data_IF_557997834560
#
_entry.id   IF_557997834560
#
_cell.length_a   1.000
_cell.length_b   1.000
_cell.length_c   1.000
_cell.angle_alpha   90.00
_cell.angle_beta   90.00
_cell.angle_gamma   90.00
#
_symmetry.space_group_name_H-M   'P 1'
#
loop_
_entity.id
_entity.type
_entity.pdbx_description
1 polymer ?
#
# COMPACT_ATOMS: atom_id res chain seq x y z
N UNK A 1 -1.52 -24.68 -8.55
CA UNK A 1 -2.88 -24.77 -9.97
C UNK A 1 -2.90 -23.53 -10.78
N UNK A 2 -2.68 -24.18 -11.50
CA UNK A 2 -3.31 -22.30 -12.64
C UNK A 2 -4.34 -21.85 -12.03
N UNK A 3 -5.21 -22.46 -11.54
CA UNK A 3 -7.01 -22.31 -12.02
C UNK A 3 -6.95 -21.17 -10.09
N UNK A 4 -5.85 -21.06 -9.59
CA UNK A 4 -5.64 -20.15 -8.32
C UNK A 4 -5.04 -19.17 -8.74
N UNK A 5 -4.37 -18.66 -9.84
CA UNK A 5 -3.67 -17.43 -10.39
C UNK A 5 -5.30 -16.62 -11.09
N UNK A 6 -5.53 -14.90 -10.94
CA UNK A 6 -5.97 -14.36 -11.45
C UNK A 6 -5.00 -13.32 -12.08
N UNK A 7 -5.03 -12.84 -13.31
CA UNK A 7 -3.69 -11.99 -13.91
C UNK A 7 -5.00 -10.83 -13.91
N UNK A 8 -4.58 -9.35 -13.50
CA UNK A 8 -5.24 -8.22 -13.06
C UNK A 8 -4.30 -7.46 -13.66
N UNK A 9 -5.18 -6.30 -14.32
CA UNK A 9 -4.42 -4.64 -14.88
C UNK A 9 -4.76 -3.62 -13.87
N UNK A 10 -6.28 -3.60 -13.36
CA UNK A 10 -7.04 -2.32 -12.77
C UNK A 10 -8.35 -2.16 -13.23
N UNK A 11 -9.26 -2.08 -12.61
CA UNK A 11 -10.23 -1.57 -12.97
C UNK A 11 -11.23 -2.62 -12.64
N UNK A 12 -10.82 -4.51 -12.51
CA UNK A 12 -11.30 -5.49 -12.23
C UNK A 12 -11.90 -5.29 -10.90
N UNK A 13 -13.28 -6.20 -10.90
CA UNK A 13 -14.19 -6.08 -9.41
C UNK A 13 -14.30 -8.15 -9.43
N UNK A 14 -14.02 -8.63 -8.37
CA UNK A 14 -14.05 -9.64 -8.17
C UNK A 14 -15.02 -9.88 -7.14
N UNK A 15 -16.33 -11.18 -6.83
CA UNK A 15 -17.19 -11.29 -5.56
C UNK A 15 -16.43 -13.29 -5.68
N UNK A 16 -15.84 -13.59 -4.95
CA UNK A 16 -15.62 -14.98 -3.76
C UNK A 16 -16.96 -14.95 -3.03
N UNK A 17 -16.65 -16.04 -1.88
CA UNK A 17 -17.81 -16.82 -1.29
C UNK A 17 -17.65 -15.82 -0.16
N UNK A 18 -16.98 -15.03 0.82
CA UNK A 18 -16.87 -14.74 1.34
C UNK A 18 -16.12 -12.86 1.66
N UNK A 19 -15.85 -12.76 0.13
CA UNK A 19 -15.73 -11.27 -0.23
C UNK A 19 -15.60 -10.92 -1.22
N UNK A 20 -15.31 -9.78 -1.81
CA UNK A 20 -15.19 -9.11 -2.86
C UNK A 20 -14.10 -8.15 -3.15
N UNK A 21 -13.23 -7.88 -4.20
CA UNK A 21 -12.02 -7.77 -4.23
C UNK A 21 -11.94 -6.37 -5.35
N UNK A 22 -11.79 -5.41 -5.62
CA UNK A 22 -11.79 -4.40 -6.46
C UNK A 22 -10.23 -3.83 -6.44
N UNK A 23 -9.98 -3.99 -8.02
CA UNK A 23 -8.61 -3.46 -8.22
C UNK A 23 -8.48 -2.54 -9.09
N UNK A 24 -7.80 -1.54 -8.46
CA UNK A 24 -7.26 -0.42 -8.59
C UNK A 24 -6.16 -0.16 -9.35
N UNK A 25 -6.21 0.83 -10.39
CA UNK A 25 -4.85 1.17 -10.82
C UNK A 25 -4.31 2.54 -10.03
N UNK A 26 -3.16 1.96 -9.49
CA UNK A 26 -2.63 2.96 -8.46
C UNK A 26 -1.08 3.51 -8.99
N UNK A 27 0.32 4.03 -8.62
CA UNK A 27 1.00 4.72 -9.01
C UNK A 27 2.07 4.34 -7.84
N UNK A 28 3.31 4.03 -8.82
CA UNK A 28 4.78 4.03 -7.78
C UNK A 28 4.55 5.05 -7.23
N UNK A 29 5.72 4.77 -6.21
CA UNK A 29 6.48 6.07 -5.33
C UNK A 29 7.33 6.89 -6.37
N UNK A 30 7.54 8.15 -6.47
CA UNK A 30 9.18 8.60 -7.31
C UNK A 30 10.16 8.15 -6.07
N UNK A 31 11.13 7.89 -6.78
CA UNK A 31 12.41 7.27 -6.06
C UNK A 31 12.98 8.83 -6.30
N UNK A 32 14.81 8.96 -5.69
CA UNK A 32 15.52 10.11 -5.63
C UNK A 32 15.20 11.11 -6.92
N UNK A 33 14.95 12.03 -6.79
CA UNK A 33 15.05 13.09 -7.92
C UNK A 33 13.76 12.90 -8.74
N UNK A 34 12.33 12.21 -8.06
CA UNK A 34 10.96 12.50 -8.45
C UNK A 34 11.17 11.23 -9.86
N UNK A 35 12.17 10.42 -10.26
CA UNK A 35 12.24 9.44 -10.82
C UNK A 35 11.49 8.25 -10.65
N UNK A 36 10.54 8.31 -11.36
CA UNK A 36 9.65 6.93 -11.67
C UNK A 36 10.72 6.07 -12.49
N UNK A 37 10.08 4.15 -11.69
CA UNK A 37 10.63 3.02 -12.49
C UNK A 37 10.50 2.78 -13.53
N UNK A 38 10.77 2.40 -14.53
CA UNK A 38 10.29 2.15 -15.57
C UNK A 38 9.07 1.16 -16.03
N UNK A 39 7.76 1.51 -16.54
CA UNK A 39 6.63 0.82 -16.53
C UNK A 39 6.14 -0.04 -17.80
N UNK A 40 7.38 -0.36 -19.14
CA UNK A 40 7.85 -1.04 -20.10
C UNK A 40 7.32 -2.68 -19.37
N UNK A 41 7.05 -3.37 -20.16
CA UNK A 41 7.51 -4.68 -20.26
C UNK A 41 8.63 -5.83 -20.35
N UNK A 42 8.46 -6.84 -19.36
CA UNK A 42 9.38 -7.55 -19.51
C UNK A 42 9.67 -7.57 -21.07
N UNK A 43 10.69 -7.96 -22.00
CA UNK A 43 10.69 -8.74 -23.58
C UNK A 43 11.32 -10.72 -23.50
N UNK A 44 10.56 -10.82 -24.28
CA UNK A 44 10.52 -11.66 -24.25
C UNK A 44 11.81 -12.38 -24.72
N UNK A 45 12.47 -13.75 -24.42
CA UNK A 45 13.66 -14.20 -24.31
C UNK A 45 14.56 -13.30 -23.69
N UNK A 46 14.21 -12.17 -22.88
CA UNK A 46 15.34 -12.12 -22.06
C UNK A 46 16.09 -13.41 -21.14
N UNK A 47 17.38 -13.26 -20.96
CA UNK A 47 18.15 -13.62 -20.18
C UNK A 47 18.09 -14.06 -18.63
N UNK A 48 17.72 -14.78 -17.93
CA UNK A 48 17.65 -14.44 -16.38
C UNK A 48 19.55 -15.41 -15.67
N UNK A 49 20.00 -14.57 -14.64
CA UNK A 49 19.14 -13.50 -13.93
C UNK A 49 19.47 -12.05 -14.36
N UNK A 50 18.20 -11.20 -14.15
CA UNK A 50 18.30 -9.88 -14.54
C UNK A 50 19.39 -8.73 -13.79
N UNK A 51 19.70 -7.87 -14.67
CA UNK A 51 20.39 -7.02 -13.95
C UNK A 51 19.41 -5.99 -13.15
N UNK A 52 19.72 -5.67 -11.99
CA UNK A 52 18.61 -4.42 -11.73
C UNK A 52 17.97 -3.56 -12.70
N UNK A 53 18.95 -2.83 -13.61
CA UNK A 53 18.23 -2.07 -14.56
C UNK A 53 17.57 -2.68 -15.60
N UNK A 54 17.22 -3.87 -15.51
CA UNK A 54 16.32 -4.86 -16.36
C UNK A 54 14.92 -5.24 -15.61
N UNK A 55 14.59 -4.42 -14.75
CA UNK A 55 13.41 -4.94 -14.09
C UNK A 55 12.54 -3.53 -14.20
N UNK A 56 11.30 -4.06 -14.63
CA UNK A 56 10.88 -3.30 -14.84
C UNK A 56 9.48 -3.26 -13.54
N UNK A 57 8.90 -1.71 -13.50
CA UNK A 57 8.33 -1.88 -12.09
C UNK A 57 6.74 -2.81 -12.89
N UNK A 58 6.46 -2.41 -14.12
CA UNK A 58 4.64 -3.06 -15.22
C UNK A 58 3.83 -2.21 -14.29
N UNK A 59 2.87 -2.52 -13.70
CA UNK A 59 1.81 -1.44 -12.97
C UNK A 59 1.71 -1.61 -11.66
N UNK A 60 1.52 -0.55 -11.07
CA UNK A 60 1.30 -0.38 -9.74
C UNK A 60 0.03 -0.33 -9.65
N UNK A 61 -0.58 -1.18 -8.56
CA UNK A 61 -2.08 -1.77 -8.06
C UNK A 61 -2.39 -1.13 -6.57
N UNK A 62 -3.32 -1.45 -6.59
CA UNK A 62 -3.82 -1.21 -5.21
C UNK A 62 -5.36 -1.82 -4.56
N UNK A 63 -5.63 -2.37 -3.81
CA UNK A 63 -6.73 -3.28 -3.58
C UNK A 63 -8.02 -3.17 -2.62
N UNK A 64 -9.14 -3.05 -3.21
CA UNK A 64 -10.02 -2.47 -2.14
C UNK A 64 -11.08 -3.83 -1.79
N UNK A 65 -10.83 -4.54 -0.44
CA UNK A 65 -11.30 -5.26 -0.03
C UNK A 65 -12.62 -5.16 0.77
N UNK A 66 -13.88 -5.97 0.32
CA UNK A 66 -14.99 -5.89 0.59
C UNK A 66 -15.46 -6.91 1.62
N UNK A 67 -15.34 -7.28 2.82
CA UNK A 67 -15.89 -8.15 3.64
C UNK A 67 -17.10 -8.10 4.51
N UNK A 68 -18.34 -8.93 4.90
CA UNK A 68 -19.14 -8.73 5.58
C UNK A 68 -19.13 -7.59 6.56
N UNK A 69 -18.09 -7.13 7.85
CA UNK A 69 -17.93 -6.17 8.26
C UNK A 69 -16.77 -4.91 7.96
N UNK A 70 -15.91 -5.53 7.01
CA UNK A 70 -14.88 -4.48 7.40
C UNK A 70 -14.30 -4.07 5.70
N UNK A 71 -14.12 -2.89 5.11
CA UNK A 71 -13.70 -2.55 4.37
C UNK A 71 -12.39 -2.05 4.21
N UNK A 72 -11.16 -2.67 3.67
CA UNK A 72 -9.98 -2.88 3.67
C UNK A 72 -8.85 -2.16 2.46
N UNK A 73 -8.61 -1.19 2.09
CA UNK A 73 -7.88 -0.68 1.05
C UNK A 73 -6.43 -0.99 1.60
N UNK A 74 -5.56 -1.58 0.48
CA UNK A 74 -4.41 -1.66 0.73
C UNK A 74 -3.25 -1.03 -0.41
N UNK A 75 -2.61 -0.35 -0.10
CA UNK A 75 -1.52 0.53 -1.00
C UNK A 75 -0.30 -0.30 -1.30
N UNK A 76 0.31 -0.55 -2.57
CA UNK A 76 1.25 -1.20 -3.29
C UNK A 76 2.19 -0.31 -3.16
N UNK A 77 2.30 0.79 -3.13
CA UNK A 77 3.62 1.89 -2.92
C UNK A 77 2.79 3.15 -2.40
N UNK A 78 3.75 4.24 -1.86
CA UNK A 78 3.33 5.90 -1.86
C UNK A 78 2.86 6.59 -2.69
N UNK A 79 2.31 6.13 -3.66
CA UNK A 79 1.27 6.99 -4.18
C UNK A 79 0.31 6.47 -4.67
N UNK A 80 -0.74 7.07 -5.34
CA UNK A 80 -2.05 7.06 -5.55
C UNK A 80 -2.89 7.81 -6.43
N UNK A 81 -3.67 7.02 -7.72
CA UNK A 81 -4.41 8.19 -8.25
C UNK A 81 -5.61 8.52 -7.65
N UNK A 82 -5.62 9.76 -7.33
CA UNK A 82 -6.98 10.39 -6.59
C UNK A 82 -8.52 9.77 -7.10
N UNK A 83 -8.92 9.61 -8.00
CA UNK A 83 -10.33 9.36 -8.83
C UNK A 83 -10.14 7.95 -8.62
N UNK A 84 -9.32 7.01 -8.31
CA UNK A 84 -9.91 5.90 -8.03
C UNK A 84 -9.94 5.47 -7.30
N UNK A 85 -9.48 6.07 -5.85
CA UNK A 85 -9.96 6.84 -4.40
C UNK A 85 -11.17 6.65 -3.68
N UNK A 86 -11.41 8.06 -4.56
CA UNK A 86 -12.27 8.84 -3.94
C UNK A 86 -13.40 8.26 -3.98
N UNK A 87 -13.92 8.52 -2.54
CA UNK A 87 -15.91 7.49 -2.20
C UNK A 87 -15.54 5.99 -1.28
N UNK A 88 -14.56 5.30 -1.86
CA UNK A 88 -14.69 3.86 -1.56
C UNK A 88 -14.53 3.87 -0.01
N UNK A 89 -14.59 4.86 0.49
CA UNK A 89 -14.92 4.55 2.33
C UNK A 89 -14.39 3.35 3.22
N UNK A 90 -13.07 3.18 2.90
CA UNK A 90 -12.36 1.91 3.74
C UNK A 90 -12.16 2.41 5.33
N UNK A 91 -12.96 1.19 5.73
CA UNK A 91 -12.60 2.03 7.62
C UNK A 91 -11.30 0.85 8.21
N UNK A 92 -10.17 0.08 7.05
CA UNK A 92 -9.18 0.03 7.45
C UNK A 92 -8.43 0.39 6.10
N UNK A 93 -7.10 0.73 6.47
CA UNK A 93 -6.28 1.43 5.64
C UNK A 93 -4.95 1.12 5.50
N UNK A 94 -4.53 -0.05 4.89
CA UNK A 94 -2.89 -0.17 4.81
C UNK A 94 -2.24 0.98 4.17
N UNK A 95 -1.92 1.99 4.92
CA UNK A 95 -1.03 2.99 3.88
C UNK A 95 0.72 2.77 3.39
N UNK A 96 0.99 3.27 3.06
CA UNK A 96 2.57 3.16 2.52
C UNK A 96 3.16 4.39 3.10
N UNK A 97 4.06 4.34 3.94
CA UNK A 97 4.67 4.98 5.28
C UNK A 97 6.22 5.35 4.99
N UNK A 98 6.93 4.83 3.94
CA UNK A 98 7.94 5.04 3.78
C UNK A 98 8.29 6.44 3.08
N UNK A 99 10.00 7.17 3.58
CA UNK A 99 9.74 8.30 3.04
C UNK A 99 9.67 8.55 1.83
N UNK A 100 9.79 8.11 0.42
CA UNK A 100 9.09 8.80 -0.57
C UNK A 100 7.45 8.96 -0.69
N UNK A 101 6.94 8.98 -0.02
CA UNK A 101 5.73 9.94 0.35
C UNK A 101 6.17 10.93 0.18
N UNK A 102 7.08 11.71 1.03
CA UNK A 102 7.44 13.32 1.11
C UNK A 102 7.52 13.50 -0.13
N UNK A 103 7.72 13.15 -1.18
CA UNK A 103 7.90 13.59 -2.98
C UNK A 103 6.80 13.60 -3.76
N UNK A 104 5.56 13.40 -2.29
CA UNK A 104 4.06 13.43 -2.99
C UNK A 104 3.79 14.68 -2.56
N UNK A 105 3.20 15.37 -3.37
CA UNK A 105 1.99 16.72 -2.61
C UNK A 105 1.21 16.00 -1.69
N UNK A 106 1.40 16.55 -0.34
CA UNK A 106 -0.08 16.72 0.78
C UNK A 106 0.01 15.11 0.70
N UNK A 107 0.98 13.93 1.04
CA UNK A 107 0.08 12.77 0.51
C UNK A 107 -0.64 12.48 1.78
N UNK A 108 -0.47 12.62 3.10
CA UNK A 108 -1.26 11.88 4.26
C UNK A 108 -2.34 12.58 4.14
N UNK A 109 -2.91 13.62 4.01
CA UNK A 109 -4.32 14.74 3.61
C UNK A 109 -5.02 14.09 2.70
N UNK A 110 -4.30 14.03 1.77
CA UNK A 110 -5.11 13.89 0.39
C UNK A 110 -5.88 12.18 0.42
N UNK A 111 -4.73 11.12 1.43
CA UNK A 111 -4.95 10.07 0.80
C UNK A 111 -5.99 9.64 2.03
N UNK A 112 -6.01 10.38 3.45
CA UNK A 112 -7.26 10.38 4.29
C UNK A 112 -8.41 10.91 4.18
N UNK A 113 -7.98 12.38 3.04
CA UNK A 113 -9.55 13.34 2.64
C UNK A 113 -10.62 12.54 1.96
N UNK A 114 -9.68 11.81 0.59
CA UNK A 114 -10.64 10.90 -0.44
C UNK A 114 -10.77 9.73 0.22
N UNK A 115 -10.35 9.28 1.18
CA UNK A 115 -10.93 7.98 1.54
C UNK A 115 -11.54 8.24 2.92
N UNK A 116 -11.70 9.28 3.26
CA UNK A 116 -13.17 9.30 4.09
C UNK A 116 -13.10 9.61 5.58
N UNK A 117 -11.54 9.47 5.55
CA UNK A 117 -10.91 9.07 6.81
C UNK A 117 -10.87 7.88 7.81
N UNK A 118 -10.46 7.18 7.18
CA UNK A 118 -10.72 5.32 7.44
C UNK A 118 -10.54 5.69 9.29
N UNK A 119 -11.14 4.69 9.92
CA UNK A 119 -11.17 4.61 11.72
C UNK A 119 -9.60 3.84 12.33
N UNK A 120 -9.09 2.54 11.14
CA UNK A 120 -7.93 2.12 11.38
C UNK A 120 -6.60 2.19 10.81
N UNK A 121 -6.06 2.69 10.38
CA UNK A 121 -4.73 3.25 9.86
C UNK A 121 -3.68 2.05 10.18
N UNK A 122 -3.25 1.12 9.43
CA UNK A 122 -1.94 0.46 9.55
C UNK A 122 -0.53 0.71 8.52
N UNK A 123 0.35 1.36 9.23
CA UNK A 123 1.54 1.77 8.50
C UNK A 123 2.17 0.79 7.43
N UNK A 124 2.74 1.04 6.36
CA UNK A 124 3.05 -0.37 5.57
C UNK A 124 4.02 0.13 5.08
N UNK A 125 5.48 -0.25 4.46
CA UNK A 125 6.26 -0.09 4.07
C UNK A 125 7.38 0.55 4.74
N UNK A 126 6.94 0.41 5.69
CA UNK A 126 8.21 1.17 7.02
C UNK A 126 9.76 0.43 7.54
N UNK A 127 9.29 -1.08 6.82
CA UNK A 127 10.59 -1.72 7.47
C UNK A 127 11.76 -1.52 6.66
N UNK A 128 13.30 -2.24 7.16
CA UNK A 128 14.09 -2.07 6.38
C UNK A 128 14.40 -3.77 5.57
N UNK A 129 14.13 -3.86 4.53
CA UNK A 129 14.16 -5.22 4.09
C UNK A 129 15.76 -5.26 3.84
N UNK A 130 16.53 -4.99 3.86
CA UNK A 130 17.82 -5.24 3.85
C UNK A 130 19.11 -5.68 5.18
N UNK A 131 18.26 -6.05 6.18
CA UNK A 131 18.08 -6.82 6.99
C UNK A 131 16.57 -8.04 7.23
N UNK A 132 17.45 -8.88 7.88
CA UNK A 132 16.66 -10.16 8.29
C UNK A 132 15.24 -10.02 9.37
N UNK A 133 13.74 -10.26 8.87
CA UNK A 133 12.98 -9.96 9.16
C UNK A 133 12.80 -9.97 10.81
N UNK A 134 13.74 -10.65 11.65
CA UNK A 134 13.97 -10.76 12.94
C UNK A 134 14.90 -10.27 13.60
N UNK A 135 15.67 -9.41 12.81
CA UNK A 135 16.78 -7.75 13.17
C UNK A 135 15.53 -7.33 13.77
N UNK A 136 16.10 -6.31 14.58
CA UNK A 136 15.47 -4.64 15.37
C UNK A 136 15.04 -3.85 14.24
N UNK A 137 14.44 -3.21 14.07
CA UNK A 137 13.40 -2.75 13.23
C UNK A 137 13.52 -1.00 13.78
N UNK A 138 13.74 -1.12 14.66
CA UNK A 138 14.01 0.59 15.79
C UNK A 138 14.07 1.64 14.91
N UNK A 139 15.66 1.70 13.87
CA UNK A 139 16.08 2.61 13.17
C UNK A 139 15.24 2.86 12.19
N UNK A 140 13.94 2.34 11.28
CA UNK A 140 13.09 2.04 10.53
C UNK A 140 12.04 2.49 11.06
N UNK A 141 11.06 2.12 12.19
CA UNK A 141 10.10 2.71 12.56
C UNK A 141 10.40 4.28 12.98
N UNK A 142 11.17 4.73 13.67
CA UNK A 142 11.88 5.79 14.37
C UNK A 142 11.83 6.93 12.32
N UNK A 143 12.69 6.48 11.85
CA UNK A 143 13.01 7.31 11.11
C UNK A 143 11.92 7.23 9.68
N UNK A 144 10.63 6.44 9.32
CA UNK A 144 9.51 5.71 8.53
C UNK A 144 8.07 6.00 9.00
N UNK A 145 8.23 5.18 9.92
CA UNK A 145 6.83 5.14 10.52
C UNK A 145 6.43 6.06 11.55
N UNK A 146 7.27 6.61 12.45
CA UNK A 146 6.83 7.24 12.97
C UNK A 146 6.48 8.64 12.71
N UNK A 147 6.89 9.17 11.68
CA UNK A 147 6.85 10.62 11.77
C UNK A 147 5.47 10.67 10.65
N UNK A 148 5.36 9.28 10.30
CA UNK A 148 4.24 9.24 9.34
C UNK A 148 3.00 8.99 10.26
N UNK A 149 3.18 8.34 11.67
CA UNK A 149 1.50 8.29 12.34
C UNK A 149 1.68 9.77 13.21
N UNK A 150 2.93 10.33 13.04
CA UNK A 150 2.97 12.07 13.35
C UNK A 150 1.44 12.85 13.06
N UNK A 151 2.14 12.63 11.25
CA UNK A 151 1.34 13.69 9.92
C UNK A 151 -0.03 12.98 10.28
N UNK A 152 -0.43 11.69 10.66
CA UNK A 152 -1.62 11.12 10.49
C UNK A 152 -2.54 11.56 11.73
N UNK A 153 -1.94 11.37 12.85
CA UNK A 153 -2.69 12.33 14.41
C UNK A 153 -2.58 14.18 14.11
N UNK A 154 -2.13 14.46 13.67
CA UNK A 154 -2.52 15.30 13.25
C UNK A 154 -3.69 16.05 12.37
N UNK A 155 -4.08 14.91 11.85
CA UNK A 155 -4.92 15.05 10.78
C UNK A 155 -6.23 14.63 11.40
N UNK A 156 -6.34 13.26 11.91
CA UNK A 156 -7.22 12.65 12.73
C UNK A 156 -6.62 12.45 13.81
N UNK A 157 -6.82 12.44 15.36
CA UNK A 157 -6.30 12.44 16.36
C UNK A 157 -7.19 11.35 16.96
N UNK A 158 -8.03 11.07 16.17
CA UNK A 158 -8.93 9.68 17.03
C UNK A 158 -8.53 8.12 16.78
N UNK A 159 -7.93 8.55 15.33
CA UNK A 159 -7.46 7.37 14.65
C UNK A 159 -7.38 6.14 15.48
N UNK A 160 -7.28 4.74 15.18
CA UNK A 160 -6.68 3.68 15.72
C UNK A 160 -5.69 3.41 14.76
N UNK A 161 -4.02 3.80 15.27
CA UNK A 161 -2.82 3.77 14.41
C UNK A 161 -2.49 1.97 15.22
N UNK A 162 -2.11 1.12 14.24
CA UNK A 162 -1.63 0.13 14.49
C UNK A 162 -0.54 -0.01 13.77
N UNK A 163 0.55 0.08 14.44
CA UNK A 163 2.07 -0.49 13.75
C UNK A 163 2.38 -1.79 13.71
N UNK A 164 1.88 -2.95 12.82
CA UNK A 164 2.27 -4.32 12.81
C UNK A 164 3.31 -4.87 12.76
N UNK A 165 3.53 -6.33 14.07
CA UNK A 165 4.65 -6.82 14.02
C UNK A 165 4.94 -7.75 12.89
N UNK A 166 5.85 -7.91 12.52
CA UNK A 166 6.11 -8.80 11.58
C UNK A 166 6.17 -10.43 12.39
N UNK A 167 5.54 -10.96 10.90
CA UNK A 167 5.01 -12.25 11.52
C UNK A 167 3.72 -12.63 12.64
N UNK A 168 3.29 -11.48 13.73
CA UNK A 168 2.49 -11.59 14.32
C UNK A 168 1.27 -11.32 13.41
N UNK A 169 -0.33 -12.09 13.90
CA UNK A 169 -1.57 -12.11 13.19
C UNK A 169 -2.24 -11.02 13.90
N UNK A 170 -2.88 -10.02 12.84
CA UNK A 170 -3.24 -8.86 13.96
C UNK A 170 -5.03 -9.67 13.84
N UNK A 171 -6.12 -9.52 14.59
CA UNK A 171 -7.49 -9.92 14.73
C UNK A 171 -8.05 -8.65 14.65
N UNK A 172 -9.01 -8.49 13.83
CA UNK A 172 -10.37 -7.42 13.74
C UNK A 172 -11.46 -7.77 13.98
N UNK A 173 -12.19 -7.56 14.90
CA UNK A 173 -13.68 -7.70 15.30
C UNK A 173 -14.63 -7.34 14.58
N UNK A 174 -15.62 -7.76 14.91
CA UNK A 174 -16.84 -7.23 13.92
C UNK A 174 -17.42 -6.49 15.15
N UNK A 175 -17.44 -4.40 14.78
CA UNK A 175 -18.03 -3.99 15.53
C UNK A 175 -19.89 -4.23 14.96
#
# INVERSE_FOLDING_TARGET
>A
PNNQIITVKGGEDYVFDNFSVKVLPSLHSALRKKLYFNSESIQKGIKVPLKIKQYVEGNSLMYYFRFKNHKVLTMGSMNFIGDAIEGLEPNILLAGSANSRKEIYNYTERLLSLTNYPDIIIPTHWDDFRVTYDASQEAAIKSKAAPFIEDVKNILPNAEIILPKHLEPMVFESK
#
